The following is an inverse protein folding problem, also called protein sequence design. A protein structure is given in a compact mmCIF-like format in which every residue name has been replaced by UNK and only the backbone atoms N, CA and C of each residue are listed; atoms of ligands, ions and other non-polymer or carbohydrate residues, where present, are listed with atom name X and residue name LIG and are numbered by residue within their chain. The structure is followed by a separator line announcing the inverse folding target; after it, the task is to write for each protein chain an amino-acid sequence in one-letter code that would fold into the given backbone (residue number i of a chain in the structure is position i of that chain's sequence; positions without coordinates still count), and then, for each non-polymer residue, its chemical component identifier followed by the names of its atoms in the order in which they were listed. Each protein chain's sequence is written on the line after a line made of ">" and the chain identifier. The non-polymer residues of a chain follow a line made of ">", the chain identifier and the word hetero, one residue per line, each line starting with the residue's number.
data_IF_303460281369
#
_entry.id   IF_303460281369
#
_cell.length_a   1.000
_cell.length_b   1.000
_cell.length_c   1.000
_cell.angle_alpha   90.00
_cell.angle_beta   90.00
_cell.angle_gamma   90.00
#
_symmetry.space_group_name_H-M   'P 1'
#
loop_
_entity.id
_entity.type
_entity.pdbx_description
1 polymer ?
#
# COMPACT_ATOMS: atom_id res chain seq x y z
N UNK A 1 10.06 0.49 -17.84
CA UNK A 1 8.39 0.17 -16.99
C UNK A 1 8.28 1.52 -16.07
N UNK A 2 6.80 2.47 -15.69
CA UNK A 2 6.99 3.03 -14.99
C UNK A 2 6.02 2.77 -13.80
N UNK A 3 6.06 2.37 -12.62
CA UNK A 3 5.53 2.34 -11.45
C UNK A 3 6.10 1.62 -10.69
N UNK A 4 5.76 1.12 -9.54
CA UNK A 4 4.01 0.97 -9.02
C UNK A 4 3.73 2.51 -8.82
N UNK A 5 3.36 2.17 -7.17
CA UNK A 5 2.85 3.40 -6.28
C UNK A 5 1.73 4.43 -6.64
N UNK A 6 1.78 5.78 -6.40
CA UNK A 6 1.09 6.83 -6.65
C UNK A 6 1.98 7.76 -8.09
N UNK A 7 2.37 6.81 -8.94
CA UNK A 7 3.39 7.80 -9.86
C UNK A 7 2.44 8.47 -10.65
N UNK A 8 1.17 8.15 -11.08
CA UNK A 8 0.39 8.94 -11.55
C UNK A 8 -0.64 10.14 -10.75
N UNK A 9 -0.30 10.24 -9.70
CA UNK A 9 -0.65 11.40 -8.95
C UNK A 9 -0.20 12.78 -9.28
N UNK A 10 -0.52 13.55 -10.20
CA UNK A 10 0.24 15.14 -10.60
C UNK A 10 -0.45 15.81 -9.18
N UNK A 11 -1.76 15.06 -8.21
CA UNK A 11 -2.02 16.07 -7.00
C UNK A 11 -1.25 15.92 -5.64
N UNK A 12 -0.25 14.66 -6.13
CA UNK A 12 0.62 14.17 -4.94
C UNK A 12 1.61 15.81 -4.67
N UNK A 13 1.47 16.42 -3.08
CA UNK A 13 2.47 17.71 -2.96
C UNK A 13 3.71 17.01 -2.76
N UNK A 14 4.79 16.64 -4.18
CA UNK A 14 6.17 16.97 -3.90
C UNK A 14 7.07 18.19 -4.44
N UNK A 15 8.21 17.52 -3.90
CA UNK A 15 9.21 18.68 -4.15
C UNK A 15 9.43 19.05 -5.92
N UNK A 16 9.00 17.78 -6.35
CA UNK A 16 9.27 17.58 -7.75
C UNK A 16 8.44 18.13 -8.98
N UNK A 17 7.05 18.26 -8.40
CA UNK A 17 5.73 18.77 -8.81
C UNK A 17 5.43 17.89 -10.26
N UNK A 18 4.64 17.96 -10.78
CA UNK A 18 4.16 17.84 -12.14
C UNK A 18 5.20 17.33 -12.97
N UNK A 19 5.19 16.41 -13.23
CA UNK A 19 5.91 15.76 -14.74
C UNK A 19 5.88 14.42 -16.04
N UNK A 20 5.51 15.57 -17.02
CA UNK A 20 5.02 14.36 -18.51
C UNK A 20 5.67 12.89 -18.55
N UNK A 21 7.07 12.88 -17.80
CA UNK A 21 8.10 11.33 -17.52
C UNK A 21 7.19 10.31 -17.09
N UNK A 22 6.52 10.87 -16.28
CA UNK A 22 5.72 9.82 -15.07
C UNK A 22 4.62 9.02 -16.06
N UNK A 23 3.53 9.72 -17.14
CA UNK A 23 2.62 9.52 -17.72
C UNK A 23 3.16 8.83 -19.32
N UNK A 24 4.76 8.65 -19.37
CA UNK A 24 5.61 7.80 -20.65
C UNK A 24 6.14 8.75 -21.33
N UNK A 25 6.36 10.14 -21.38
CA UNK A 25 6.92 11.39 -22.11
C UNK A 25 8.56 11.01 -21.87
N UNK A 26 8.94 9.90 -22.20
CA UNK A 26 10.73 9.70 -22.28
C UNK A 26 11.06 9.58 -23.39
N UNK A 27 11.62 10.15 -24.17
CA UNK A 27 11.96 10.41 -25.86
C UNK A 27 13.29 8.96 -26.04
N UNK A 28 14.13 8.83 -24.81
CA UNK A 28 14.94 8.24 -24.86
C UNK A 28 14.90 6.47 -24.97
N UNK A 29 13.40 6.08 -24.47
CA UNK A 29 12.94 4.97 -24.56
C UNK A 29 12.50 4.55 -25.49
N UNK A 30 13.05 3.48 -26.08
CA UNK A 30 12.12 2.83 -27.37
C UNK A 30 10.67 1.88 -26.93
N UNK A 31 10.57 1.89 -26.05
CA UNK A 31 9.12 1.36 -25.20
C UNK A 31 9.17 1.60 -23.67
N UNK A 32 7.51 2.22 -23.85
CA UNK A 32 7.61 1.95 -22.62
C UNK A 32 6.11 1.75 -21.93
N UNK A 33 5.93 1.19 -20.58
CA UNK A 33 5.03 0.42 -20.24
C UNK A 33 4.66 0.45 -18.70
N UNK A 34 3.91 0.90 -18.65
CA UNK A 34 3.46 0.87 -16.65
C UNK A 34 2.85 -0.70 -16.25
N UNK A 35 3.74 -0.91 -15.10
CA UNK A 35 3.00 -1.91 -13.62
C UNK A 35 2.34 -1.62 -12.40
N UNK A 36 1.44 -1.55 -12.15
CA UNK A 36 0.56 -1.36 -11.29
C UNK A 36 0.43 0.27 -10.47
N UNK A 37 0.64 1.37 -11.64
CA UNK A 37 0.76 2.73 -11.45
C UNK A 37 -0.79 2.82 -10.92
N UNK A 38 -0.97 4.55 -10.32
CA UNK A 38 -1.69 4.49 -9.42
C UNK A 38 -2.13 6.19 -9.64
N UNK A 39 -3.28 6.77 -9.80
CA UNK A 39 -3.61 8.42 -9.40
C UNK A 39 -3.83 8.43 -7.63
N UNK A 40 -3.78 7.84 -6.82
CA UNK A 40 -4.12 7.68 -5.38
C UNK A 40 -5.41 8.51 -5.67
N UNK A 41 -5.22 9.46 -4.64
CA UNK A 41 -6.37 10.27 -4.17
C UNK A 41 -6.89 10.73 -5.39
N UNK A 42 -6.01 11.30 -6.31
CA UNK A 42 -6.70 11.91 -7.44
C UNK A 42 -7.71 11.39 -8.45
N UNK A 43 -8.85 12.27 -8.23
CA UNK A 43 -10.05 12.08 -9.21
C UNK A 43 -10.11 12.69 -10.55
N UNK A 44 -10.73 11.97 -11.42
CA UNK A 44 -11.24 12.14 -12.57
C UNK A 44 -11.96 14.05 -12.58
N UNK A 45 -12.51 14.41 -11.70
CA UNK A 45 -12.76 15.55 -11.39
C UNK A 45 -12.01 16.58 -10.86
N UNK A 46 -11.05 16.62 -10.46
CA UNK A 46 -9.84 17.16 -9.88
C UNK A 46 -9.23 17.38 -10.96
N UNK A 47 -8.82 16.19 -11.70
CA UNK A 47 -7.71 16.30 -13.19
C UNK A 47 -8.74 17.41 -13.99
N UNK A 48 -9.87 17.26 -14.10
CA UNK A 48 -10.99 18.23 -15.11
C UNK A 48 -10.91 19.96 -14.72
N UNK A 49 -10.89 19.85 -12.98
CA UNK A 49 -10.73 21.26 -12.48
C UNK A 49 -8.89 21.96 -12.45
N UNK A 50 -8.23 21.04 -12.54
CA UNK A 50 -6.85 21.73 -12.52
C UNK A 50 -6.36 21.43 -14.40
N UNK A 51 -7.55 21.36 -15.28
CA UNK A 51 -7.39 21.71 -16.64
C UNK A 51 -5.80 20.95 -17.49
N UNK A 52 -5.58 19.51 -16.76
CA UNK A 52 -4.34 18.68 -17.03
C UNK A 52 -4.98 17.44 -17.32
N UNK A 53 -6.21 16.69 -17.67
CA UNK A 53 -6.74 15.83 -18.13
C UNK A 53 -6.83 15.47 -19.61
N UNK A 54 -6.79 16.72 -20.00
CA UNK A 54 -6.45 16.50 -22.26
C UNK A 54 -4.99 15.81 -21.88
N UNK A 55 -4.30 16.88 -21.54
CA UNK A 55 -2.58 16.88 -21.63
C UNK A 55 -2.40 14.91 -21.14
N UNK A 56 -2.61 14.86 -19.66
CA UNK A 56 -2.26 13.57 -19.11
C UNK A 56 -2.82 12.28 -20.27
N UNK A 57 -3.93 12.22 -20.68
CA UNK A 57 -4.58 11.56 -21.66
C UNK A 57 -3.92 11.26 -22.80
N UNK A 58 -3.19 12.49 -23.64
CA UNK A 58 -2.52 12.74 -24.59
C UNK A 58 -1.31 11.93 -24.03
N UNK A 59 -0.77 12.30 -23.18
CA UNK A 59 0.28 11.80 -23.05
C UNK A 59 0.48 10.35 -23.10
N UNK A 60 -0.32 9.76 -21.99
CA UNK A 60 -0.59 8.24 -21.64
C UNK A 60 -0.69 7.46 -22.89
N UNK A 61 -1.69 7.91 -23.78
CA UNK A 61 -2.33 7.10 -25.20
C UNK A 61 -0.94 7.38 -26.10
N UNK A 62 -0.46 7.98 -26.43
CA UNK A 62 0.82 8.53 -27.59
C UNK A 62 2.50 7.75 -26.93
N UNK A 63 2.28 7.47 -25.61
CA UNK A 63 3.66 6.75 -25.21
C UNK A 63 4.02 5.73 -24.06
N UNK A 64 2.60 5.20 -23.66
CA UNK A 64 2.16 3.76 -23.12
C UNK A 64 2.18 2.99 -24.37
N UNK A 65 3.14 1.59 -24.17
CA UNK A 65 2.54 0.41 -25.28
C UNK A 65 1.84 -0.65 -24.26
N UNK A 66 1.43 -0.03 -23.36
CA UNK A 66 0.98 -0.73 -22.17
C UNK A 66 0.59 -0.50 -21.19
N UNK A 67 -0.24 -0.71 -20.50
CA UNK A 67 -1.03 0.16 -19.08
C UNK A 67 -1.39 -0.43 -18.01
N UNK A 68 -0.47 -1.26 -16.85
CA UNK A 68 -0.98 -2.07 -15.97
C UNK A 68 -1.30 -0.93 -14.69
N UNK A 69 -2.53 -0.53 -13.56
CA UNK A 69 -2.71 0.14 -12.89
C UNK A 69 -2.94 -1.18 -11.62
N UNK A 70 -2.98 -0.43 -10.23
CA UNK A 70 -3.31 -0.90 -8.84
C UNK A 70 -4.66 -0.94 -8.14
N UNK A 71 -5.55 -0.28 -8.95
CA UNK A 71 -6.76 0.53 -8.40
C UNK A 71 -7.55 0.97 -9.31
N UNK A 72 -9.30 0.65 -8.96
CA UNK A 72 -9.89 0.34 -9.49
C UNK A 72 -10.85 2.05 -10.09
N UNK A 73 -10.15 3.44 -9.31
CA UNK A 73 -9.99 4.44 -9.42
C UNK A 73 -9.02 4.69 -10.80
N UNK A 74 -7.61 4.09 -10.28
CA UNK A 74 -6.62 4.59 -11.35
C UNK A 74 -7.37 3.59 -13.08
N UNK A 75 -7.87 2.62 -12.95
CA UNK A 75 -8.64 2.27 -14.07
C UNK A 75 -9.43 3.05 -14.90
N UNK A 76 -10.41 3.39 -14.20
CA UNK A 76 -11.66 4.00 -14.65
C UNK A 76 -11.08 5.57 -15.17
N UNK A 77 -10.06 6.36 -14.08
CA UNK A 77 -9.16 7.62 -14.63
C UNK A 77 -8.63 7.10 -16.81
N UNK A 78 -7.83 6.07 -16.33
CA UNK A 78 -6.95 5.79 -17.46
C UNK A 78 -8.08 5.39 -18.67
N UNK A 79 -8.43 4.48 -18.42
CA UNK A 79 -10.08 4.56 -19.57
C UNK A 79 -10.92 5.58 -20.08
N UNK A 80 -11.16 6.59 -19.07
CA UNK A 80 -11.91 7.75 -19.62
C UNK A 80 -10.86 8.56 -20.39
N UNK A 81 -9.35 8.45 -19.90
CA UNK A 81 -8.57 9.78 -20.81
C UNK A 81 -8.12 9.37 -21.84
N UNK A 82 -7.97 8.06 -21.94
CA UNK A 82 -7.66 7.46 -23.29
C UNK A 82 -8.42 6.72 -24.26
N UNK A 83 -8.93 6.10 -23.76
CA UNK A 83 -10.21 5.23 -24.25
C UNK A 83 -9.14 3.74 -23.94
N UNK A 84 -8.17 3.22 -23.44
CA UNK A 84 -7.82 2.01 -23.44
C UNK A 84 -8.30 1.66 -22.19
N UNK A 85 -8.68 -0.38 -22.12
CA UNK A 85 -8.63 -0.66 -20.70
C UNK A 85 -7.77 -1.20 -20.04
N UNK A 86 -6.86 -1.09 -19.09
CA UNK A 86 -5.94 -0.83 -18.54
C UNK A 86 -5.92 -2.18 -17.81
N UNK A 87 -5.34 -2.69 -17.39
CA UNK A 87 -4.71 -4.32 -16.15
C UNK A 87 -4.97 -3.79 -14.93
N UNK A 88 -5.35 -4.90 -14.04
CA UNK A 88 -5.37 -4.42 -12.84
C UNK A 88 -4.55 -5.18 -12.05
N UNK A 89 -3.52 -4.70 -11.60
CA UNK A 89 -2.44 -6.12 -10.80
C UNK A 89 -1.81 -5.28 -9.49
N UNK A 90 -1.65 -6.02 -8.55
CA UNK A 90 -1.41 -5.82 -7.26
C UNK A 90 -0.26 -5.41 -7.27
N UNK A 91 0.14 -4.82 -6.03
CA UNK A 91 1.77 -3.62 -5.83
C UNK A 91 2.72 -5.05 -5.99
N UNK A 92 3.93 -4.50 -6.56
CA UNK A 92 5.03 -5.37 -6.52
C UNK A 92 5.75 -6.02 -5.35
N UNK A 93 5.17 -5.14 -4.21
CA UNK A 93 5.90 -6.00 -2.87
C UNK A 93 5.10 -7.09 -2.55
N UNK A 94 3.79 -6.81 -2.48
CA UNK A 94 2.81 -8.11 -2.09
C UNK A 94 3.39 -9.34 -3.94
N UNK A 95 3.28 -9.14 -4.65
CA UNK A 95 3.81 -10.43 -6.00
C UNK A 95 5.30 -11.21 -5.64
N UNK A 96 6.01 -9.96 -5.26
CA UNK A 96 7.78 -10.38 -5.01
C UNK A 96 7.34 -10.99 -3.48
N UNK A 97 6.78 -10.54 -2.48
CA UNK A 97 6.53 -11.05 -1.09
C UNK A 97 8.03 -11.07 0.06
N UNK A 98 9.22 -10.95 -0.65
CA UNK A 98 10.56 -10.95 0.10
C UNK A 98 10.70 -11.93 1.19
N UNK A 99 10.35 -13.41 0.69
CA UNK A 99 9.69 -14.32 1.77
C UNK A 99 11.11 -14.97 2.48
N UNK A 100 12.59 -14.92 1.33
CA UNK A 100 13.98 -14.86 1.59
C UNK A 100 14.54 -14.06 2.34
N UNK A 101 14.21 -12.55 1.87
CA UNK A 101 14.72 -11.90 2.50
C UNK A 101 14.18 -11.65 4.32
N UNK A 102 12.68 -11.75 4.40
CA UNK A 102 12.26 -11.80 5.58
C UNK A 102 12.51 -13.34 6.60
N UNK A 103 12.69 -14.09 6.13
CA UNK A 103 13.41 -15.32 6.64
C UNK A 103 14.53 -15.06 7.40
N UNK A 104 15.39 -14.66 6.31
CA UNK A 104 17.17 -14.01 6.53
C UNK A 104 17.34 -13.66 8.00
N UNK A 105 16.08 -12.94 8.60
CA UNK A 105 15.98 -12.02 9.40
C UNK A 105 15.45 -11.71 10.47
N UNK A 106 15.84 -12.25 11.49
CA UNK A 106 15.37 -12.18 12.85
C UNK A 106 15.54 -10.89 13.52
N UNK A 107 14.78 -10.32 14.59
CA UNK A 107 14.77 -9.65 15.22
C UNK A 107 14.84 -10.09 16.78
N UNK A 108 15.98 -9.83 17.31
CA UNK A 108 15.89 -10.34 18.60
C UNK A 108 15.18 -9.37 19.67
N UNK A 109 14.03 -9.71 20.20
CA UNK A 109 13.62 -8.93 21.08
C UNK A 109 12.84 -9.25 22.64
N UNK A 110 13.45 -8.78 23.80
CA UNK A 110 13.53 -9.28 25.20
C UNK A 110 11.83 -8.93 25.43
N UNK A 111 11.13 -9.15 24.91
CA UNK A 111 9.53 -9.24 25.16
C UNK A 111 8.81 -8.56 23.76
N UNK A 112 7.42 -9.35 24.09
CA UNK A 112 6.83 -9.38 22.62
C UNK A 112 6.10 -8.21 22.44
N UNK A 113 5.96 -7.64 21.65
CA UNK A 113 5.49 -5.90 21.06
C UNK A 113 4.60 -5.96 20.20
N UNK A 114 3.77 -4.79 19.82
CA UNK A 114 2.98 -4.11 18.47
C UNK A 114 3.49 -3.20 17.78
N UNK A 115 3.37 -3.44 16.45
CA UNK A 115 4.09 -2.56 15.45
C UNK A 115 2.79 -1.38 15.94
N UNK A 116 3.42 0.07 15.59
CA UNK A 116 2.71 1.12 15.19
C UNK A 116 3.20 1.36 13.55
N UNK A 117 2.90 1.61 12.59
CA UNK A 117 3.20 1.81 11.61
C UNK A 117 2.52 2.95 10.75
N UNK A 118 3.03 4.36 10.94
CA UNK A 118 1.89 5.65 10.26
C UNK A 118 2.91 6.80 9.88
N UNK A 119 2.54 7.32 9.36
CA UNK A 119 3.13 8.91 8.92
C UNK A 119 2.79 9.80 10.54
N UNK A 120 3.92 10.80 11.17
CA UNK A 120 4.02 11.66 12.04
C UNK A 120 2.77 12.28 12.09
N UNK A 121 1.86 12.41 13.52
CA UNK A 121 0.90 12.99 14.09
C UNK A 121 -0.49 12.35 13.36
N UNK A 122 -0.09 11.12 12.50
CA UNK A 122 -1.52 10.72 12.24
C UNK A 122 -2.59 9.81 12.74
N UNK A 123 -2.23 9.18 13.82
CA UNK A 123 -2.26 8.86 14.82
C UNK A 123 -2.76 9.51 15.90
N UNK A 124 -3.31 10.36 15.95
CA UNK A 124 -3.44 11.60 16.90
C UNK A 124 -4.87 11.69 17.73
N UNK A 125 -5.95 10.59 17.51
CA UNK A 125 -7.15 10.73 18.02
C UNK A 125 -7.38 9.94 19.58
N UNK A 126 -7.51 10.54 19.99
CA UNK A 126 -7.53 10.41 21.80
C UNK A 126 -8.14 8.58 21.75
N UNK A 127 -9.27 8.90 21.30
CA UNK A 127 -10.36 7.32 21.44
C UNK A 127 -9.14 6.28 20.60
N UNK A 128 -8.78 6.51 19.66
CA UNK A 128 -7.70 5.31 19.13
C UNK A 128 -6.61 5.26 19.59
N UNK A 129 -5.99 5.99 20.48
CA UNK A 129 -4.62 6.03 20.93
C UNK A 129 -5.01 5.52 22.16
N UNK A 130 -5.93 5.38 22.85
CA UNK A 130 -6.87 4.81 23.70
C UNK A 130 -7.39 3.03 23.81
N UNK A 131 -7.52 3.12 23.02
CA UNK A 131 -8.05 1.74 22.37
C UNK A 131 -6.60 0.86 22.19
N UNK A 132 -5.93 1.25 21.72
CA UNK A 132 -4.33 0.78 20.79
C UNK A 132 -3.63 0.31 22.56
N UNK A 133 -3.56 1.39 23.23
CA UNK A 133 -2.51 1.43 24.66
C UNK A 133 -3.48 0.47 25.04
N UNK A 134 -5.05 0.68 25.69
CA UNK A 134 -5.50 -0.62 26.18
C UNK A 134 -5.13 -1.97 26.02
N UNK A 135 -5.28 -2.28 24.81
CA UNK A 135 -4.95 -3.13 24.03
C UNK A 135 -3.37 -3.72 24.58
N UNK A 136 -2.84 -3.56 24.13
CA UNK A 136 -1.24 -3.36 24.38
C UNK A 136 -0.97 -3.61 25.81
N UNK A 137 -1.83 -3.32 26.58
CA UNK A 137 -1.17 -3.35 28.24
C UNK A 137 -1.90 -4.83 28.56
N UNK A 138 -3.35 -5.14 27.71
CA UNK A 138 -4.20 -6.03 28.59
C UNK A 138 -2.82 -7.76 27.47
N UNK A 139 -2.62 -7.52 26.89
CA UNK A 139 -1.99 -8.32 26.02
C UNK A 139 -0.31 -8.27 26.81
N UNK A 140 -0.06 -7.31 27.11
CA UNK A 140 1.48 -7.41 27.93
C UNK A 140 2.10 -7.28 26.87
N UNK A 141 2.42 -6.34 25.41
CA UNK A 141 2.68 -5.97 24.54
C UNK A 141 3.50 -4.37 24.79
N UNK A 142 4.42 -4.44 24.62
CA UNK A 142 5.80 -3.33 23.87
C UNK A 142 4.58 -2.03 23.15
N UNK A 143 4.79 -1.36 23.12
CA UNK A 143 4.47 -0.55 21.74
C UNK A 143 5.75 0.02 21.07
N UNK A 144 5.71 -0.63 19.84
CA UNK A 144 6.88 0.23 18.85
C UNK A 144 6.43 0.91 17.99
N UNK A 145 6.88 1.65 17.72
CA UNK A 145 6.57 2.84 16.83
C UNK A 145 7.68 2.91 15.65
N UNK A 146 7.62 2.35 14.60
CA UNK A 146 8.44 2.46 13.39
C UNK A 146 8.34 3.45 12.13
N UNK A 147 9.80 4.20 12.41
CA UNK A 147 9.71 5.88 11.61
C UNK A 147 9.62 6.69 12.47
N UNK A 148 8.32 6.94 12.78
CA UNK A 148 7.80 8.13 13.71
C UNK A 148 7.92 7.80 14.92
N UNK A 149 8.09 9.17 15.42
CA UNK A 149 8.08 9.02 17.28
C UNK A 149 6.47 9.48 17.80
N UNK A 150 5.89 8.31 18.64
CA UNK A 150 4.82 8.73 19.18
C UNK A 150 4.65 8.46 21.24
N UNK A 151 4.95 10.04 21.37
CA UNK A 151 5.19 9.81 22.92
C UNK A 151 4.47 8.83 23.78
N UNK A 152 2.93 8.12 23.32
CA UNK A 152 2.06 7.26 24.09
C UNK A 152 2.90 5.82 23.45
N UNK A 153 3.78 5.88 23.12
CA UNK A 153 4.49 4.14 22.42
C UNK A 153 5.76 3.98 23.17
N UNK A 154 5.83 2.90 23.96
CA UNK A 154 7.12 2.66 25.11
C UNK A 154 8.70 2.71 23.78
N UNK A 155 8.58 2.64 22.21
CA UNK A 155 10.03 3.07 21.87
C UNK A 155 9.82 3.21 20.82
N UNK A 156 10.40 3.88 20.30
CA UNK A 156 10.40 4.92 18.85
C UNK A 156 11.71 3.97 17.84
N UNK A 157 11.86 2.96 16.90
CA UNK A 157 12.89 2.27 16.29
C UNK A 157 12.96 3.43 14.69
N UNK A 158 13.75 3.09 14.48
CA UNK A 158 14.41 3.70 12.65
C UNK A 158 15.25 2.87 12.31
N UNK A 159 14.53 1.65 11.52
CA UNK A 159 15.16 0.99 10.37
C UNK A 159 15.78 1.53 9.46
N UNK A 160 17.27 0.96 9.14
CA UNK A 160 18.22 1.51 8.54
C UNK A 160 18.32 1.16 6.97
N UNK A 161 17.18 -0.11 6.75
CA UNK A 161 16.98 -0.61 5.51
C UNK A 161 15.48 -1.10 5.31
N UNK A 162 14.68 -1.36 4.33
CA UNK A 162 12.87 -1.69 4.23
C UNK A 162 12.94 -3.24 5.05
N UNK A 163 14.67 -3.78 4.64
CA UNK A 163 14.21 -5.19 5.14
C UNK A 163 14.57 -5.43 6.60
N UNK A 164 15.02 -4.16 7.32
CA UNK A 164 14.83 -4.47 8.35
C UNK A 164 13.87 -3.99 9.31
N UNK A 165 12.59 -3.09 8.40
CA UNK A 165 11.42 -2.66 8.62
C UNK A 165 10.39 -4.34 8.50
N UNK A 166 10.99 -4.94 7.46
CA UNK A 166 10.16 -6.45 7.36
C UNK A 166 10.30 -7.59 8.67
N UNK A 167 11.68 -7.32 9.26
CA UNK A 167 11.99 -8.08 10.20
C UNK A 167 11.23 -7.71 11.66
N UNK A 168 10.82 -6.14 11.90
CA UNK A 168 9.78 -5.59 12.92
C UNK A 168 8.77 -6.39 12.75
N UNK A 169 8.40 -6.06 11.23
CA UNK A 169 6.81 -6.67 10.97
C UNK A 169 6.76 -7.99 11.37
N UNK A 170 7.62 -8.89 11.17
CA UNK A 170 7.76 -10.73 11.18
C UNK A 170 7.97 -10.70 12.34
N UNK A 171 8.55 -9.48 13.45
CA UNK A 171 8.63 -10.30 15.14
C UNK A 171 7.54 -10.04 15.79
N UNK A 172 6.42 -8.86 15.47
CA UNK A 172 5.79 -8.27 16.08
C UNK A 172 4.22 -9.39 16.47
N UNK A 173 3.59 -9.32 17.43
CA UNK A 173 2.49 -10.08 17.51
C UNK A 173 1.23 -9.80 16.62
N UNK A 174 1.45 -8.49 16.30
CA UNK A 174 -0.13 -7.47 15.79
C UNK A 174 0.54 -6.17 15.54
N UNK A 175 0.26 -5.88 14.36
CA UNK A 175 0.29 -4.43 13.98
C UNK A 175 -1.10 -3.71 13.19
N UNK A 176 -0.87 -2.01 13.91
CA UNK A 176 -1.77 -1.15 13.94
C UNK A 176 -0.84 0.26 12.85
N UNK A 177 -1.90 0.28 11.49
CA UNK A 177 -1.10 1.03 10.49
C UNK A 177 -2.57 1.42 9.89
N UNK A 178 -2.29 3.02 9.15
CA UNK A 178 -2.87 3.86 8.54
C UNK A 178 -2.39 4.16 7.01
N UNK A 179 -1.34 2.96 6.39
CA UNK A 179 -0.72 3.24 5.64
C UNK A 179 -0.72 2.20 4.45
N UNK A 180 -0.60 2.40 3.24
CA UNK A 180 -0.73 1.35 2.26
C UNK A 180 0.13 0.14 2.60
N UNK A 181 1.47 0.51 2.80
CA UNK A 181 2.54 -0.62 2.52
C UNK A 181 3.02 -1.15 3.69
N UNK A 182 2.21 -0.32 4.93
CA UNK A 182 2.13 -1.15 5.89
C UNK A 182 1.28 -2.00 6.18
N UNK A 183 -0.22 -2.24 5.46
CA UNK A 183 -1.25 -3.34 5.20
C UNK A 183 -0.28 -4.32 3.95
N UNK A 184 0.31 -4.06 3.25
CA UNK A 184 1.04 -4.91 2.59
C UNK A 184 1.90 -5.82 3.51
N UNK A 185 2.82 -4.90 4.29
CA UNK A 185 3.77 -5.59 5.28
C UNK A 185 2.78 -6.50 5.80
N UNK A 186 1.94 -6.08 7.10
CA UNK A 186 1.15 -6.82 7.82
C UNK A 186 1.14 -8.21 7.05
N UNK A 187 0.83 -8.22 5.57
CA UNK A 187 0.45 -9.10 5.09
C UNK A 187 1.29 -10.29 4.59
N UNK A 188 2.46 -9.76 4.06
CA UNK A 188 3.36 -10.52 3.62
C UNK A 188 4.46 -11.30 4.81
N UNK A 189 4.35 -10.22 5.36
CA UNK A 189 4.80 -11.48 6.86
C UNK A 189 3.49 -12.13 7.92
N UNK A 190 2.60 -12.47 7.62
CA UNK A 190 1.49 -13.11 8.17
C UNK A 190 1.34 -12.52 9.85
N UNK A 191 1.35 -11.59 9.33
CA UNK A 191 0.85 -11.27 10.90
C UNK A 191 -0.50 -10.28 11.26
N UNK A 192 -1.22 -10.65 12.11
CA UNK A 192 -2.50 -10.22 12.78
C UNK A 192 -2.38 -8.64 12.74
N UNK A 193 -3.23 -7.61 11.87
CA UNK A 193 -3.29 -6.63 12.11
C UNK A 193 -4.83 -5.89 12.31
N UNK A 194 -4.62 -4.49 11.90
CA UNK A 194 -5.67 -3.44 11.85
C UNK A 194 -5.42 -2.19 10.76
N UNK A 195 -6.04 -2.15 9.94
CA UNK A 195 -5.68 -0.93 8.86
C UNK A 195 -6.72 0.11 9.78
N UNK A 196 -6.20 1.22 9.61
CA UNK A 196 -7.09 2.32 10.18
C UNK A 196 -7.30 2.86 8.77
N UNK A 197 -8.59 3.55 8.44
CA UNK A 197 -9.24 4.08 7.03
C UNK A 197 -9.43 5.06 7.15
N UNK A 198 -9.14 5.93 6.79
CA UNK A 198 -8.50 7.68 6.58
C UNK A 198 -9.33 8.40 5.10
N UNK A 199 -9.84 9.04 4.74
CA UNK A 199 -10.41 10.06 4.28
C UNK A 199 -9.33 9.81 2.61
N UNK A 200 -7.83 10.04 3.17
CA UNK A 200 -6.85 10.14 2.83
C UNK A 200 -6.74 8.68 1.48
N UNK A 201 -6.73 7.79 2.47
CA UNK A 201 -6.30 6.48 2.40
C UNK A 201 -7.54 5.37 1.77
N UNK A 202 -8.84 5.76 1.99
CA UNK A 202 -9.56 5.04 1.79
C UNK A 202 -9.82 3.96 0.41
N UNK A 203 -9.42 4.83 -1.06
CA UNK A 203 -9.93 4.12 -1.65
C UNK A 203 -8.73 3.14 -2.39
N UNK A 204 -7.99 3.38 -1.91
CA UNK A 204 -6.53 2.12 -2.05
C UNK A 204 -6.67 1.05 -1.26
N UNK A 205 -7.19 1.50 0.11
CA UNK A 205 -7.26 0.57 1.31
C UNK A 205 -8.09 -0.72 0.94
N UNK A 206 -9.43 0.38 0.72
CA UNK A 206 -10.88 -0.32 0.17
C UNK A 206 -10.73 -1.55 -0.86
N UNK A 207 -9.94 -1.04 -1.92
CA UNK A 207 -9.70 -2.06 -2.78
C UNK A 207 -8.79 -3.31 -2.50
N UNK A 208 -7.70 -2.77 -2.09
CA UNK A 208 -6.62 -3.95 -1.62
C UNK A 208 -7.23 -4.66 -0.73
N UNK A 209 -7.70 -4.44 0.35
CA UNK A 209 -8.19 -5.35 0.94
C UNK A 209 -9.50 -5.70 0.86
N UNK A 210 -10.55 -5.51 -0.23
CA UNK A 210 -11.35 -6.51 -0.87
C UNK A 210 -10.72 -7.44 -1.78
N UNK A 211 -9.80 -7.57 -2.49
CA UNK A 211 -9.48 -8.30 -3.35
C UNK A 211 -8.11 -8.80 -2.38
N UNK A 212 -8.11 -8.71 -1.29
CA UNK A 212 -7.41 -10.13 -0.19
C UNK A 212 -8.32 -10.81 0.28
N UNK A 213 -9.69 -10.35 0.24
CA UNK A 213 -10.73 -10.77 1.39
C UNK A 213 -10.43 -10.35 2.57
N UNK A 214 -9.82 -9.01 3.23
CA UNK A 214 -9.71 -8.96 4.32
C UNK A 214 -10.33 -7.54 4.84
N UNK A 215 -11.24 -7.74 3.92
CA UNK A 215 -12.27 -6.65 4.51
C UNK A 215 -12.43 -6.10 6.02
N UNK A 216 -12.36 -7.45 7.03
CA UNK A 216 -12.67 -7.68 8.20
C UNK A 216 -11.56 -6.74 8.76
N UNK A 217 -10.86 -6.79 8.41
CA UNK A 217 -8.89 -5.72 9.02
C UNK A 217 -9.21 -4.52 9.09
N UNK A 218 -10.50 -3.69 8.55
CA UNK A 218 -10.41 -2.44 8.13
C UNK A 218 -11.16 -1.72 9.55
N UNK A 219 -10.83 -0.70 10.44
CA UNK A 219 -11.57 0.14 11.27
C UNK A 219 -11.82 1.62 10.56
N UNK A 220 -12.76 1.98 10.68
CA UNK A 220 -12.99 3.20 9.96
C UNK A 220 -13.17 4.17 11.37
N UNK A 221 -13.04 5.34 10.74
CA UNK A 221 -13.55 6.59 11.53
C UNK A 221 -14.71 6.53 12.26
N UNK A 222 -14.78 6.78 13.32
CA UNK A 222 -15.42 6.97 14.48
C UNK A 222 -15.79 5.56 15.19
N UNK A 223 -15.59 4.49 14.71
CA UNK A 223 -15.48 2.77 14.89
C UNK A 223 -14.12 2.22 15.96
N UNK A 224 -13.82 2.86 16.62
CA UNK A 224 -12.25 3.23 17.34
C UNK A 224 -12.49 1.88 18.29
N UNK A 225 -13.52 1.32 18.90
CA UNK A 225 -13.87 0.24 20.00
C UNK A 225 -13.69 -1.31 19.41
N UNK A 226 -13.82 -0.99 17.71
CA UNK A 226 -13.62 -1.84 17.06
C UNK A 226 -12.11 -2.65 16.54
N UNK A 227 -10.69 -2.12 17.05
CA UNK A 227 -9.44 -1.99 16.88
C UNK A 227 -8.99 -3.14 17.62
N UNK A 228 -9.88 -3.26 18.86
CA UNK A 228 -9.15 -5.00 19.60
C UNK A 228 -10.24 -5.77 19.03
N UNK A 229 -11.20 -5.45 18.76
CA UNK A 229 -12.03 -6.83 18.30
C UNK A 229 -11.19 -7.50 16.98
N UNK A 230 -11.07 -6.32 16.02
CA UNK A 230 -10.11 -6.23 14.76
C UNK A 230 -8.91 -7.44 14.75
N UNK A 231 -8.20 -6.80 15.91
CA UNK A 231 -6.84 -7.49 16.22
C UNK A 231 -7.21 -8.92 16.69
N UNK A 232 -8.08 -9.21 17.79
CA UNK A 232 -8.25 -10.32 18.32
C UNK A 232 -8.71 -11.68 16.82
N UNK A 233 -9.05 -11.37 15.77
CA UNK A 233 -10.17 -11.97 14.63
C UNK A 233 -8.65 -12.81 14.01
N UNK A 234 -8.79 -14.05 13.80
CA UNK A 234 -7.87 -14.72 13.19
C UNK A 234 -7.80 -14.17 11.42
N UNK A 235 -6.63 -14.31 11.23
CA UNK A 235 -6.35 -14.03 9.79
C UNK A 235 -6.54 -15.19 9.02
N UNK A 236 -7.30 -15.68 7.76
CA UNK A 236 -6.85 -16.51 6.87
C UNK A 236 -5.72 -16.70 6.39
N UNK A 237 -4.86 -16.86 6.12
CA UNK A 237 -3.82 -16.35 5.63
C UNK A 237 -3.25 -17.47 4.44
N UNK A 238 -3.79 -18.68 4.70
CA UNK A 238 -3.96 -19.87 3.04
C UNK A 238 -4.82 -19.53 2.64
N UNK A 239 -6.14 -18.60 2.53
CA UNK A 239 -7.05 -18.25 1.59
C UNK A 239 -6.38 -16.66 0.81
N UNK A 240 -5.62 -16.35 1.60
CA UNK A 240 -4.45 -14.79 1.52
C UNK A 240 -3.88 -15.34 0.15
N UNK A 241 -2.71 -16.61 0.70
CA UNK A 241 -1.90 -16.83 0.03
C UNK A 241 -2.01 -17.84 -1.72
N UNK A 242 -3.61 -17.94 -1.62
CA UNK A 242 -4.08 -18.61 -2.59
C UNK A 242 -4.25 -17.64 -3.60
N UNK A 243 -4.92 -16.34 -3.09
CA UNK A 243 -5.05 -14.73 -3.94
C UNK A 243 -4.12 -15.04 -4.52
N UNK A 244 -3.35 -14.83 -3.40
CA UNK A 244 -1.49 -13.80 -3.68
C UNK A 244 -0.94 -14.59 -4.74
N UNK A 245 -1.05 -16.07 -4.66
CA UNK A 245 -0.37 -16.92 -5.93
C UNK A 245 -1.31 -16.79 -7.53
N UNK A 246 -2.49 -16.30 -7.49
CA UNK A 246 -3.03 -16.42 -8.64
C UNK A 246 -2.82 -14.62 -9.19
N UNK A 247 -2.55 -14.35 -8.32
CA UNK A 247 -1.89 -13.02 -8.71
C UNK A 247 -0.86 -12.54 -8.99
N UNK A 248 0.37 -13.39 -8.31
CA UNK A 248 1.43 -13.46 -9.32
C UNK A 248 1.64 -13.98 -10.37
N UNK A 249 1.24 -15.44 -10.59
CA UNK A 249 0.78 -15.66 -12.28
C UNK A 249 0.04 -14.85 -13.14
N UNK A 250 -0.85 -14.35 -12.99
CA UNK A 250 -1.05 -12.55 -13.75
C UNK A 250 -0.07 -11.72 -14.00
N UNK A 251 0.14 -11.13 -13.03
CA UNK A 251 1.13 -10.27 -13.09
C UNK A 251 2.64 -10.70 -13.74
N UNK A 252 3.04 -12.26 -13.88
CA UNK A 252 4.35 -12.39 -14.60
C UNK A 252 4.12 -12.58 -15.84
N UNK A 253 2.40 -13.25 -16.25
CA UNK A 253 2.10 -13.37 -17.79
C UNK A 253 2.36 -11.83 -18.46
N UNK A 254 1.76 -10.64 -17.64
CA UNK A 254 1.68 -9.23 -17.94
C UNK A 254 3.15 -8.83 -18.50
N UNK A 255 3.96 -9.14 -17.49
CA UNK A 255 5.52 -8.60 -17.24
C UNK A 255 6.15 -9.39 -18.73
N UNK A 256 5.81 -10.62 -18.58
CA UNK A 256 6.64 -11.45 -19.66
C UNK A 256 5.80 -11.37 -21.07
N UNK A 257 4.92 -10.79 -21.76
CA UNK A 257 4.33 -10.32 -22.11
C UNK A 257 4.84 -9.15 -22.88
N UNK A 258 5.27 -8.19 -22.17
CA UNK A 258 5.45 -6.77 -22.22
C UNK A 258 7.55 -6.87 -22.64
N UNK A 259 8.09 -8.02 -22.01
CA UNK A 259 9.44 -7.88 -22.41
C UNK A 259 9.48 -8.69 -23.68
N UNK A 260 8.37 -9.68 -24.41
CA UNK A 260 9.43 -10.04 -25.02
C UNK A 260 8.29 -9.59 -26.46
N UNK A 261 7.96 -8.54 -26.26
CA UNK A 261 8.06 -7.54 -27.28
C UNK A 261 9.08 -6.23 -27.25
N UNK A 262 10.00 -6.40 -27.09
CA UNK A 262 11.08 -5.82 -27.02
C UNK A 262 12.37 -6.21 -28.16
#
# INVERSE_FOLDING_TARGET
>A
FIGSDEVFNCCQKTTWGYTSQLYGHIPQADRIVSYAGSFGHTTLGLLKKLQVDGEIGQTMKENLSAISVRDQNSYDIVEHLTGIKSEIHLDPVLIYGYKDEIEARCMETCSPYMVIYSYQGRIGNKSEIKEIVTYARLKKLRLVSVFCRYDWCDEAVLPSTPFDVLAWFKGAECIVTDTFHGTIFSVITHRPFCSLIRSSNRQKLDFLLDQLGLCERKVLAGNQSMICSVLERPVDYIRVEQTLRSERERAMDYLLVQLDKV
#
